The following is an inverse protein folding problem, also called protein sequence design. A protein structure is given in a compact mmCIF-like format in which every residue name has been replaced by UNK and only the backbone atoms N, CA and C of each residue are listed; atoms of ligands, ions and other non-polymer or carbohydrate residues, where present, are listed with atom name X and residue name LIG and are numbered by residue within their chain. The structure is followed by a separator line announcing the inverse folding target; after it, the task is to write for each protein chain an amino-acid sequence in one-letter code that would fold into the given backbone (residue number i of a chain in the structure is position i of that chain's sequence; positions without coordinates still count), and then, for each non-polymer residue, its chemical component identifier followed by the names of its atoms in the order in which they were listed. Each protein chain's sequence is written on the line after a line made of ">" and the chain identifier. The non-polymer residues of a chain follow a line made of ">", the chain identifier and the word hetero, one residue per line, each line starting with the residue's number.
data_IF_162278775192
#
_entry.id   IF_162278775192
#
_cell.length_a   1.000
_cell.length_b   1.000
_cell.length_c   1.000
_cell.angle_alpha   90.00
_cell.angle_beta   90.00
_cell.angle_gamma   90.00
#
_symmetry.space_group_name_H-M   'P 1'
#
loop_
_entity.id
_entity.type
_entity.pdbx_description
1 polymer ?
#
# COMPACT_ATOMS: atom_id res chain seq x y z
N UNK A 1 19.01 66.12 -10.23
CA UNK A 1 19.85 65.34 -10.51
C UNK A 1 18.90 63.78 -10.32
N UNK A 2 18.76 63.14 -11.63
CA UNK A 2 17.71 61.88 -11.93
C UNK A 2 18.75 60.67 -11.06
N UNK A 3 17.03 59.75 -10.34
CA UNK A 3 18.16 58.54 -10.31
C UNK A 3 17.19 57.38 -10.93
N UNK A 4 17.81 56.79 -11.61
CA UNK A 4 17.74 55.87 -12.91
C UNK A 4 16.94 54.33 -11.94
N UNK A 5 15.38 54.50 -12.54
CA UNK A 5 14.43 53.50 -12.35
C UNK A 5 15.24 51.70 -12.93
N UNK A 6 15.53 51.30 -11.71
CA UNK A 6 15.56 49.58 -12.35
C UNK A 6 14.47 48.90 -12.44
N UNK A 7 14.55 48.23 -13.95
CA UNK A 7 13.06 47.69 -14.07
C UNK A 7 13.56 45.91 -13.29
N UNK A 8 12.88 45.86 -12.24
CA UNK A 8 12.67 44.65 -11.96
C UNK A 8 11.92 43.39 -13.16
N UNK A 9 12.79 42.62 -13.86
CA UNK A 9 12.05 41.37 -14.69
C UNK A 9 10.92 40.19 -13.59
N UNK A 10 9.75 40.09 -13.26
CA UNK A 10 9.31 38.90 -12.98
C UNK A 10 9.26 37.87 -13.58
N UNK A 11 10.35 36.52 -13.62
CA UNK A 11 10.58 35.67 -14.19
C UNK A 11 9.38 34.61 -13.59
N UNK A 12 8.51 34.45 -14.70
CA UNK A 12 7.50 33.32 -14.68
C UNK A 12 8.22 31.97 -14.30
N UNK A 13 7.40 30.82 -13.07
CA UNK A 13 8.00 29.69 -12.71
C UNK A 13 7.93 28.91 -14.01
N UNK A 14 8.90 28.62 -14.54
CA UNK A 14 9.57 27.24 -15.46
C UNK A 14 8.79 26.18 -15.40
N UNK A 15 7.87 25.97 -16.34
CA UNK A 15 6.96 24.44 -16.53
C UNK A 15 8.04 23.76 -15.66
N UNK A 16 7.21 22.90 -14.88
CA UNK A 16 7.71 21.99 -14.28
C UNK A 16 8.02 20.39 -15.74
N UNK A 17 8.84 19.89 -15.71
CA UNK A 17 9.18 18.87 -16.04
C UNK A 17 8.15 17.88 -16.34
N UNK A 18 7.00 18.03 -17.26
CA UNK A 18 6.55 16.55 -17.74
C UNK A 18 7.06 15.72 -17.61
N UNK A 19 7.05 14.74 -16.60
CA UNK A 19 7.74 13.35 -17.02
C UNK A 19 6.58 13.04 -17.85
N UNK A 20 7.18 11.83 -19.08
CA UNK A 20 6.90 11.75 -20.22
C UNK A 20 5.99 10.36 -19.22
N UNK A 21 4.81 9.79 -20.13
CA UNK A 21 3.67 9.09 -19.11
C UNK A 21 4.30 7.76 -19.43
N UNK A 22 4.57 6.88 -18.61
CA UNK A 22 4.98 5.38 -19.08
C UNK A 22 4.74 4.68 -20.26
N UNK A 23 5.73 3.82 -20.61
CA UNK A 23 5.08 2.97 -21.82
C UNK A 23 4.15 2.25 -21.67
N UNK A 24 2.36 2.44 -22.76
CA UNK A 24 1.66 1.42 -22.33
C UNK A 24 2.03 0.59 -22.75
N UNK A 25 1.64 -0.41 -21.45
CA UNK A 25 1.81 -1.95 -21.17
C UNK A 25 0.77 -2.13 -22.56
N UNK A 26 1.57 -3.30 -23.57
CA UNK A 26 0.47 -4.13 -24.40
C UNK A 26 0.16 -4.95 -23.67
N UNK A 27 -1.79 -4.68 -23.79
CA UNK A 27 -2.63 -5.83 -23.11
C UNK A 27 -2.89 -6.97 -24.47
N UNK A 28 -2.98 -8.24 -23.80
CA UNK A 28 -3.37 -9.59 -24.66
C UNK A 28 -4.75 -9.01 -25.21
N UNK A 29 -5.09 -9.49 -26.25
CA UNK A 29 -6.54 -9.47 -26.85
C UNK A 29 -7.44 -10.64 -25.88
N UNK A 30 -6.68 -11.65 -25.66
CA UNK A 30 -7.42 -12.47 -24.34
C UNK A 30 -7.94 -11.78 -23.51
N UNK A 31 -7.29 -11.16 -22.61
CA UNK A 31 -7.34 -10.28 -21.40
C UNK A 31 -8.61 -8.77 -21.87
N UNK A 32 -8.41 -8.12 -22.51
CA UNK A 32 -9.31 -7.70 -23.94
C UNK A 32 -10.37 -8.23 -23.70
N UNK A 33 -10.56 -9.19 -24.99
CA UNK A 33 -12.06 -9.68 -24.29
C UNK A 33 -12.43 -10.15 -23.46
N UNK A 34 -11.90 -10.67 -22.19
CA UNK A 34 -12.40 -11.11 -21.05
C UNK A 34 -13.22 -9.95 -20.64
N UNK A 35 -12.99 -8.72 -20.54
CA UNK A 35 -13.21 -7.65 -20.14
C UNK A 35 -14.27 -7.00 -20.83
N UNK A 36 -14.58 -7.64 -22.06
CA UNK A 36 -15.69 -7.34 -23.18
C UNK A 36 -16.82 -8.12 -22.59
N UNK A 37 -16.41 -9.52 -22.17
CA UNK A 37 -17.48 -10.60 -21.39
C UNK A 37 -18.14 -10.40 -19.89
N UNK A 38 -17.82 -9.83 -19.67
CA UNK A 38 -17.83 -9.20 -18.35
C UNK A 38 -18.66 -7.76 -18.62
N UNK A 39 -18.11 -7.11 -19.28
CA UNK A 39 -19.88 -5.71 -19.61
C UNK A 39 -20.67 -6.64 -20.39
N UNK A 40 -20.74 -7.06 -21.25
CA UNK A 40 -22.08 -7.87 -21.70
C UNK A 40 -22.29 -8.36 -20.77
N UNK A 41 -22.21 -9.20 -19.68
CA UNK A 41 -22.89 -10.14 -18.53
C UNK A 41 -23.41 -9.27 -17.68
N UNK A 42 -22.40 -7.74 -17.56
CA UNK A 42 -23.42 -6.71 -16.67
C UNK A 42 -24.03 -6.27 -17.91
N UNK A 43 -24.83 -6.41 -18.49
CA UNK A 43 -25.84 -6.02 -19.75
C UNK A 43 -25.67 -4.75 -20.03
N UNK A 44 -24.43 -4.53 -20.61
CA UNK A 44 -23.79 -2.88 -21.47
C UNK A 44 -23.27 -3.67 -22.60
N UNK A 45 -23.24 -3.05 -23.56
CA UNK A 45 -22.43 -2.54 -25.27
C UNK A 45 -21.23 -2.33 -24.51
N UNK A 46 -20.16 -3.44 -25.09
CA UNK A 46 -18.52 -3.15 -24.83
C UNK A 46 -18.55 -2.14 -26.29
N UNK A 47 -19.40 -2.47 -27.57
CA UNK A 47 -18.90 -1.41 -28.27
C UNK A 47 -19.61 -0.25 -28.70
N UNK A 48 -20.02 0.16 -27.67
CA UNK A 48 -20.63 1.95 -27.47
C UNK A 48 -19.32 2.78 -27.10
N UNK A 49 -19.19 3.84 -27.50
CA UNK A 49 -18.48 4.85 -27.73
C UNK A 49 -17.75 5.32 -26.57
N UNK A 50 -18.55 5.41 -25.50
CA UNK A 50 -17.81 5.37 -24.29
C UNK A 50 -17.29 4.04 -23.35
N UNK A 51 -17.36 2.81 -24.30
CA UNK A 51 -16.53 1.80 -23.77
C UNK A 51 -15.26 1.09 -24.56
N UNK A 52 -15.38 1.79 -26.14
CA UNK A 52 -14.48 1.06 -26.54
C UNK A 52 -13.00 0.47 -26.19
N UNK A 53 -12.10 1.68 -25.27
CA UNK A 53 -11.17 1.69 -25.06
C UNK A 53 -11.26 1.00 -23.61
N UNK A 54 -12.24 0.65 -23.02
CA UNK A 54 -12.72 0.23 -21.11
C UNK A 54 -11.86 -1.31 -21.17
N UNK A 55 -11.75 -2.31 -22.33
CA UNK A 55 -11.13 -3.74 -22.15
C UNK A 55 -9.87 -3.39 -21.52
N UNK A 56 -8.74 -2.14 -22.30
CA UNK A 56 -7.58 -1.89 -22.55
C UNK A 56 -7.29 -1.00 -21.39
N UNK A 57 -7.86 -0.05 -20.83
CA UNK A 57 -7.72 0.46 -19.37
C UNK A 57 -8.39 -0.29 -18.25
N UNK A 58 -9.15 -1.44 -18.46
CA UNK A 58 -9.12 -2.03 -17.66
C UNK A 58 -7.94 -2.98 -17.40
N UNK A 59 -7.54 -4.01 -18.33
CA UNK A 59 -6.40 -4.89 -18.10
C UNK A 59 -4.92 -3.94 -17.45
N UNK A 60 -4.98 -2.88 -18.03
CA UNK A 60 -3.86 -1.72 -17.81
C UNK A 60 -4.33 -1.68 -15.70
N UNK A 61 -5.01 -1.67 -15.57
CA UNK A 61 -5.41 -1.15 -13.97
C UNK A 61 -4.93 -2.30 -13.03
N UNK A 62 -5.63 -3.67 -13.64
CA UNK A 62 -5.56 -4.85 -12.95
C UNK A 62 -3.96 -5.04 -12.87
N UNK A 63 -2.95 -4.68 -13.90
CA UNK A 63 -1.75 -4.75 -14.22
C UNK A 63 -0.65 -4.24 -12.87
N UNK A 64 -1.52 -2.77 -12.49
CA UNK A 64 -0.85 -2.12 -12.03
C UNK A 64 -1.56 -2.50 -10.11
N UNK A 65 -2.73 -3.03 -9.95
CA UNK A 65 -3.37 -3.11 -8.81
C UNK A 65 -2.62 -4.39 -8.27
N UNK A 66 -2.20 -5.72 -9.19
CA UNK A 66 -1.81 -6.57 -9.25
C UNK A 66 -0.06 -6.67 -8.88
N UNK A 67 0.86 -5.42 -9.07
CA UNK A 67 1.86 -4.89 -9.31
C UNK A 67 3.02 -6.21 -8.51
N UNK A 68 1.98 -6.06 -7.15
CA UNK A 68 2.75 -7.25 -5.94
C UNK A 68 3.01 -8.60 -6.34
N UNK A 69 2.73 -9.02 -7.61
CA UNK A 69 3.67 -10.44 -7.43
C UNK A 69 4.56 -10.58 -8.69
N UNK A 70 4.78 -9.18 -9.16
CA UNK A 70 5.75 -9.31 -9.55
C UNK A 70 7.13 -8.59 -9.10
N UNK A 71 7.36 -8.75 -7.65
CA UNK A 71 7.99 -8.21 -7.03
C UNK A 71 7.89 -8.78 -5.67
N UNK A 72 9.75 -9.06 -4.65
CA UNK A 72 9.74 -9.61 -3.58
C UNK A 72 10.34 -8.35 -2.55
N UNK A 73 8.72 -8.52 -1.45
CA UNK A 73 8.68 -7.26 -0.25
C UNK A 73 10.19 -7.58 0.36
N UNK A 74 10.68 -8.68 0.79
CA UNK A 74 11.93 -9.22 1.82
C UNK A 74 13.22 -7.89 0.88
N UNK A 75 13.16 -8.08 -0.05
CA UNK A 75 14.79 -7.31 -0.93
C UNK A 75 14.35 -5.65 -0.31
N UNK A 76 13.48 -5.01 0.53
CA UNK A 76 13.09 -3.90 0.38
C UNK A 76 14.02 -3.79 2.00
N UNK A 77 13.77 -5.11 2.49
CA UNK A 77 14.76 -4.82 4.56
C UNK A 77 16.27 -5.34 3.96
N UNK A 78 16.49 -5.62 2.73
CA UNK A 78 18.02 -5.88 2.67
C UNK A 78 19.23 -5.20 3.10
N UNK A 79 18.32 -3.73 3.22
CA UNK A 79 19.27 -2.43 3.06
C UNK A 79 19.08 -2.03 4.84
N UNK A 80 19.98 -2.67 5.66
CA UNK A 80 20.28 -2.25 7.02
C UNK A 80 20.85 -1.22 7.39
N UNK A 81 20.72 -0.69 8.59
CA UNK A 81 21.82 0.37 8.94
C UNK A 81 22.63 -0.68 10.53
N UNK A 82 23.55 -0.98 10.98
CA UNK A 82 23.82 -0.90 12.06
C UNK A 82 24.07 -0.04 13.27
N UNK A 83 24.53 1.22 12.77
CA UNK A 83 24.88 2.22 13.23
C UNK A 83 23.68 2.81 13.76
N UNK A 84 23.24 2.51 15.26
CA UNK A 84 21.70 3.67 15.51
C UNK A 84 22.05 4.28 17.00
N UNK A 85 23.02 4.40 16.71
CA UNK A 85 23.68 5.47 18.37
C UNK A 85 23.39 4.94 19.54
N UNK A 86 22.57 3.59 19.19
CA UNK A 86 22.24 2.76 20.61
C UNK A 86 20.54 3.03 20.99
N UNK A 87 19.71 3.51 20.04
CA UNK A 87 18.80 3.31 19.65
C UNK A 87 18.09 2.20 20.00
N UNK A 88 17.21 1.70 20.71
CA UNK A 88 16.65 0.54 21.79
C UNK A 88 14.96 0.51 22.02
N UNK A 89 14.60 1.90 21.69
CA UNK A 89 13.34 2.04 21.46
C UNK A 89 12.50 1.95 20.03
N UNK A 90 11.23 1.53 20.54
CA UNK A 90 10.11 1.18 19.60
C UNK A 90 9.96 2.47 18.28
N UNK A 91 10.51 1.72 16.61
CA UNK A 91 10.37 2.23 15.71
C UNK A 91 8.65 1.89 15.34
N UNK A 92 8.16 2.80 15.36
CA UNK A 92 6.77 3.18 14.53
C UNK A 92 6.85 4.00 13.50
N UNK A 93 5.75 3.40 12.67
CA UNK A 93 5.34 4.13 11.42
C UNK A 93 3.75 4.24 10.91
N UNK A 94 2.38 4.70 11.42
CA UNK A 94 1.28 4.86 11.44
C UNK A 94 0.66 5.20 10.26
N UNK A 95 -0.58 5.31 10.07
CA UNK A 95 -1.21 5.77 8.85
C UNK A 95 -1.05 5.70 7.86
N UNK A 96 -0.32 4.18 7.58
CA UNK A 96 0.31 3.86 6.06
C UNK A 96 -1.09 3.89 4.98
N UNK A 97 -1.42 4.49 4.04
CA UNK A 97 -2.70 4.28 3.20
C UNK A 97 -2.32 3.41 2.41
N UNK A 98 -3.01 2.43 2.09
CA UNK A 98 -3.05 0.88 1.58
C UNK A 98 -4.13 0.98 0.38
N UNK A 99 -4.21 0.09 -0.42
CA UNK A 99 -4.96 -0.69 -1.23
C UNK A 99 -4.95 -1.69 -1.95
N UNK A 100 -5.81 -2.72 -1.55
CA UNK A 100 -5.39 -3.89 -2.46
C UNK A 100 -6.80 -4.18 -2.33
N UNK A 101 -7.17 -5.94 -2.99
CA UNK A 101 -8.32 -6.17 -3.46
C UNK A 101 -8.29 -7.87 -3.11
N UNK A 102 -10.23 -7.78 -2.31
CA UNK A 102 -10.17 -8.82 -2.19
C UNK A 102 -10.10 -9.98 -3.07
N UNK A 103 -9.29 -11.35 -2.56
CA UNK A 103 -9.43 -12.37 -3.41
C UNK A 103 -10.90 -13.03 -3.95
N UNK A 104 -11.69 -12.83 -3.32
CA UNK A 104 -13.23 -13.61 -3.75
C UNK A 104 -14.09 -12.58 -4.13
N UNK A 105 -13.76 -11.37 -4.47
CA UNK A 105 -14.32 -11.11 -5.56
C UNK A 105 -13.59 -9.64 -6.10
N UNK A 106 -13.09 -9.45 -6.01
CA UNK A 106 -12.13 -8.54 -6.61
C UNK A 106 -12.42 -7.04 -6.48
N UNK A 107 -13.22 -6.70 -5.28
CA UNK A 107 -13.06 -6.02 -4.72
C UNK A 107 -12.22 -4.88 -3.89
N UNK A 108 -12.71 -3.82 -4.40
CA UNK A 108 -11.16 -2.50 -3.52
C UNK A 108 -11.40 -3.26 -2.18
N UNK A 109 -9.63 -3.16 -0.85
CA UNK A 109 -10.13 -2.95 0.11
C UNK A 109 -9.28 -1.86 0.47
N UNK A 110 -9.85 -0.59 0.72
CA UNK A 110 -9.28 0.50 1.61
C UNK A 110 -8.88 0.75 2.42
N UNK A 111 -7.53 1.16 3.19
CA UNK A 111 -7.64 1.54 4.66
C UNK A 111 -6.16 1.92 4.96
N UNK A 112 -5.47 2.19 6.32
CA UNK A 112 -4.25 2.29 6.33
C UNK A 112 -3.98 1.03 7.64
N UNK A 113 -2.57 1.02 7.30
CA UNK A 113 -1.93 0.17 8.48
C UNK A 113 -0.70 1.15 9.63
N UNK A 114 -0.54 0.12 10.69
CA UNK A 114 0.47 1.03 11.67
C UNK A 114 1.09 -0.24 11.89
N UNK A 115 2.78 -0.01 11.52
CA UNK A 115 3.92 -1.01 11.43
C UNK A 115 4.99 -0.58 13.12
N UNK A 116 4.91 -1.07 13.73
CA UNK A 116 6.21 -0.51 15.03
C UNK A 116 7.06 -2.26 14.68
N UNK A 117 8.13 -2.02 15.16
CA UNK A 117 9.33 -3.24 15.38
C UNK A 117 10.15 -2.33 16.78
N UNK A 118 10.49 -3.38 17.74
CA UNK A 118 11.46 -2.85 18.84
C UNK A 118 13.00 -3.48 18.36
N UNK A 119 13.67 -2.21 17.76
CA UNK A 119 15.22 -2.87 17.00
C UNK A 119 15.87 -4.20 18.25
N UNK A 120 17.00 -4.97 17.08
CA UNK A 120 17.63 -5.64 17.41
C UNK A 120 18.55 -5.20 17.19
N UNK A 121 19.66 -5.79 16.68
CA UNK A 121 21.15 -5.24 15.66
C UNK A 121 21.09 -4.36 15.17
N UNK A 122 19.71 -4.44 13.92
CA UNK A 122 19.55 -3.68 12.94
C UNK A 122 18.26 -3.33 12.73
N UNK A 123 18.46 -2.07 11.89
CA UNK A 123 17.20 -0.69 11.57
C UNK A 123 17.22 -0.68 10.22
N UNK A 124 16.40 -0.38 9.66
CA UNK A 124 15.97 0.14 8.51
C UNK A 124 14.97 1.10 8.46
N UNK A 125 15.85 1.96 7.51
CA UNK A 125 14.86 3.39 6.58
C UNK A 125 13.25 3.23 6.76
N UNK A 126 12.36 4.13 7.38
CA UNK A 126 11.31 4.00 7.45
C UNK A 126 10.66 4.06 6.43
N UNK A 127 10.87 4.27 5.13
CA UNK A 127 10.08 3.86 4.00
C UNK A 127 10.56 2.49 3.12
N UNK A 128 11.01 1.98 3.84
CA UNK A 128 11.01 0.25 3.66
C UNK A 128 9.56 -0.64 3.94
N UNK A 129 9.56 -0.13 5.86
CA UNK A 129 8.53 -0.88 5.76
C UNK A 129 6.66 -0.56 5.17
N UNK A 130 6.74 0.56 4.77
CA UNK A 130 5.86 0.85 3.90
C UNK A 130 5.25 0.20 2.75
N UNK A 131 7.25 0.02 1.79
CA UNK A 131 7.01 -0.51 0.76
C UNK A 131 7.08 -2.05 0.70
N UNK A 132 7.05 -3.09 2.02
CA UNK A 132 6.60 -3.66 2.39
C UNK A 132 5.26 -4.37 2.32
N UNK A 133 4.66 -3.07 3.26
CA UNK A 133 3.40 -3.11 2.79
C UNK A 133 2.58 -3.28 1.80
N UNK A 134 2.86 -2.47 0.85
CA UNK A 134 2.82 -1.78 -0.46
C UNK A 134 3.02 -3.28 -1.34
N UNK A 135 4.26 -3.70 -1.48
CA UNK A 135 4.28 -5.09 -2.06
C UNK A 135 3.27 -6.17 -2.01
N UNK A 136 2.59 -6.20 -0.47
CA UNK A 136 2.00 -7.51 -0.43
C UNK A 136 0.67 -7.05 -0.39
N UNK A 137 0.13 -5.66 -0.01
CA UNK A 137 -1.09 -5.39 -0.46
C UNK A 137 -1.50 -5.11 -2.16
N UNK A 138 -0.51 -4.91 -2.80
CA UNK A 138 -1.04 -4.79 -4.22
C UNK A 138 -0.75 -6.50 -5.00
N UNK A 139 -1.49 -7.17 -4.25
CA UNK A 139 -1.93 -8.93 -4.32
C UNK A 139 -3.27 -8.91 -3.96
N UNK A 140 -3.78 -10.32 -4.69
CA UNK A 140 -4.93 -10.70 -4.41
C UNK A 140 -5.06 -11.13 -2.88
N UNK A 141 -6.03 -10.75 -1.97
CA UNK A 141 -5.58 -10.61 -0.47
C UNK A 141 -6.97 -10.60 0.09
N UNK A 142 -6.72 -11.59 1.55
CA UNK A 142 -7.14 -11.55 2.37
C UNK A 142 -6.72 -10.98 4.06
N UNK A 143 -7.25 -9.83 4.46
CA UNK A 143 -6.46 -8.62 5.80
C UNK A 143 -5.96 -9.40 6.51
N UNK A 144 -5.99 -10.78 7.04
CA UNK A 144 -5.64 -11.44 8.07
C UNK A 144 -4.26 -11.92 7.52
N UNK A 145 -4.20 -12.14 6.19
CA UNK A 145 -3.20 -12.51 5.67
C UNK A 145 -1.93 -11.82 4.96
N UNK A 146 -3.06 -10.67 4.42
CA UNK A 146 -1.77 -9.21 4.51
C UNK A 146 -1.04 -8.91 5.79
N UNK A 147 -1.75 -8.97 6.47
CA UNK A 147 -1.24 -8.60 8.25
C UNK A 147 0.34 -9.22 8.63
N UNK A 148 -0.40 -10.54 8.30
CA UNK A 148 0.49 -11.69 8.63
C UNK A 148 1.88 -11.29 8.17
N UNK A 149 1.36 -11.34 7.00
CA UNK A 149 2.90 -11.91 5.82
C UNK A 149 3.85 -10.24 6.06
N UNK A 150 2.65 -9.12 6.52
CA UNK A 150 3.85 -8.02 6.50
C UNK A 150 4.42 -8.07 7.72
N UNK A 151 4.36 -8.68 8.97
CA UNK A 151 4.54 -8.69 9.96
C UNK A 151 5.67 -10.09 10.12
N UNK A 152 5.02 -11.35 9.45
CA UNK A 152 6.62 -12.52 9.57
C UNK A 152 7.70 -11.99 8.62
N UNK A 153 7.65 -11.39 7.15
CA UNK A 153 8.57 -10.21 6.60
C UNK A 153 9.46 -9.88 7.22
N UNK A 154 9.30 -9.00 8.25
CA UNK A 154 9.92 -7.96 8.99
C UNK A 154 10.39 -8.59 10.23
N UNK A 155 9.38 -9.56 11.11
CA UNK A 155 10.04 -10.65 12.02
C UNK A 155 11.86 -11.14 11.06
N UNK A 156 11.29 -12.07 9.94
CA UNK A 156 12.31 -12.78 9.01
C UNK A 156 13.79 -11.96 8.87
N UNK A 157 13.51 -10.68 8.46
CA UNK A 157 14.32 -10.13 7.77
C UNK A 157 15.32 -9.40 8.40
N UNK A 158 14.86 -8.64 9.28
CA UNK A 158 14.96 -7.52 10.38
C UNK A 158 15.75 -8.16 11.69
N UNK A 159 15.48 -9.61 11.99
CA UNK A 159 15.73 -10.66 13.57
C UNK A 159 14.96 -9.35 14.69
N UNK A 160 13.66 -8.40 14.68
CA UNK A 160 13.57 -7.35 16.12
C UNK A 160 13.31 -8.13 17.13
N UNK A 161 13.40 -7.38 18.43
CA UNK A 161 12.94 -8.12 19.49
C UNK A 161 11.47 -8.45 19.19
N UNK A 162 10.95 -7.59 18.65
CA UNK A 162 9.50 -7.47 18.92
C UNK A 162 8.85 -6.81 17.26
N UNK A 163 7.79 -7.20 16.98
CA UNK A 163 6.69 -6.92 15.83
C UNK A 163 5.52 -6.85 15.72
N UNK A 164 5.21 -5.15 15.84
CA UNK A 164 3.46 -5.39 16.03
C UNK A 164 2.72 -4.54 14.41
N UNK A 165 1.95 -4.94 13.71
CA UNK A 165 0.94 -4.99 12.93
C UNK A 165 0.02 -4.65 12.90
N UNK A 166 -1.16 -3.71 12.81
CA UNK A 166 -2.03 -3.23 12.59
C UNK A 166 -2.59 -2.77 11.30
N UNK A 167 -3.29 -3.21 10.88
CA UNK A 167 -4.23 -2.82 9.57
C UNK A 167 -5.91 -2.70 10.02
N UNK A 168 -6.38 -1.48 9.63
CA UNK A 168 -7.83 -0.99 9.24
C UNK A 168 -8.14 -0.63 8.45
N UNK A 169 -9.31 -1.21 7.60
CA UNK A 169 -9.31 -1.40 6.64
C UNK A 169 -11.47 -1.31 5.84
N UNK A 170 -11.61 -0.56 5.18
CA UNK A 170 -13.21 -1.13 4.72
C UNK A 170 -12.97 -1.80 3.18
N UNK A 171 -13.77 -2.71 3.06
CA UNK A 171 -13.85 -3.91 2.27
C UNK A 171 -15.06 -3.30 1.24
N UNK A 172 -15.30 -3.24 -0.01
CA UNK A 172 -16.11 -2.65 -1.26
C UNK A 172 -17.03 -4.33 -0.94
N UNK A 173 -16.30 -5.11 -1.24
CA UNK A 173 -17.19 -6.61 -1.10
C UNK A 173 -17.93 -6.78 -0.24
N UNK A 174 -18.27 -6.02 1.56
CA UNK A 174 -19.16 -5.77 2.15
C UNK A 174 -20.18 -4.55 2.08
N UNK A 175 -19.57 -3.52 1.44
CA UNK A 175 -19.65 -1.64 1.57
C UNK A 175 -20.77 -1.75 0.44
N UNK A 176 -20.36 -2.07 -1.02
CA UNK A 176 -20.87 -1.55 -1.41
C UNK A 176 -21.70 -3.00 -2.87
N UNK A 177 -22.13 -3.71 -1.98
CA UNK A 177 -22.62 -5.21 -2.08
C UNK A 177 -22.69 -6.01 -1.30
N UNK A 178 -23.50 -7.19 -1.48
CA UNK A 178 -24.19 -8.36 -0.75
C UNK A 178 -24.31 -7.68 0.76
N UNK A 179 -24.41 -7.65 1.74
CA UNK A 179 -24.41 -7.58 2.91
C UNK A 179 -24.60 -5.66 3.38
N UNK A 180 -23.70 -4.87 2.18
CA UNK A 180 -24.64 -3.83 2.07
C UNK A 180 -24.20 -2.80 3.46
N UNK A 181 -23.00 -3.00 3.69
CA UNK A 181 -22.70 -2.25 5.34
C UNK A 181 -21.73 -1.00 5.19
N UNK A 182 -22.12 0.40 4.54
CA UNK A 182 -20.89 1.18 4.28
C UNK A 182 -20.87 1.77 5.87
N UNK A 183 -19.78 2.22 5.74
CA UNK A 183 -19.18 2.76 6.92
C UNK A 183 -17.75 1.53 8.04
N UNK A 184 -18.15 0.17 7.67
CA UNK A 184 -17.52 -0.56 8.36
C UNK A 184 -16.00 -0.62 8.35
N UNK A 185 -15.78 -0.78 9.45
CA UNK A 185 -14.21 -0.71 9.00
C UNK A 185 -13.64 -2.46 9.59
N UNK A 186 -12.66 -2.97 9.22
CA UNK A 186 -11.94 -4.38 9.64
C UNK A 186 -10.90 -3.87 10.14
N UNK A 187 -10.64 -4.30 11.38
CA UNK A 187 -9.34 -4.47 11.97
C UNK A 187 -8.52 -5.43 12.52
N UNK A 188 -7.81 -5.75 12.16
CA UNK A 188 -6.31 -7.27 12.32
C UNK A 188 -5.45 -6.51 12.75
N UNK A 189 -4.93 -7.97 13.40
CA UNK A 189 -3.42 -6.92 14.24
C UNK A 189 -2.53 -8.64 13.99
N UNK A 190 -1.04 -8.40 14.14
CA UNK A 190 -0.40 -9.45 14.26
C UNK A 190 0.66 -9.01 15.50
N UNK A 191 1.06 -9.47 16.77
CA UNK A 191 1.69 -9.16 17.52
C UNK A 191 3.22 -10.17 17.48
N UNK A 192 4.17 -10.09 17.62
CA UNK A 192 5.21 -11.08 17.33
C UNK A 192 6.25 -10.59 18.68
N UNK A 193 7.38 -11.67 19.11
CA UNK A 193 8.23 -11.53 20.08
C UNK A 193 8.01 -10.81 21.42
N UNK A 194 8.58 -9.87 21.91
CA UNK A 194 8.27 -9.29 22.87
C UNK A 194 7.03 -8.51 22.89
N UNK A 195 6.65 -7.94 21.91
CA UNK A 195 4.99 -7.29 21.63
C UNK A 195 3.82 -8.53 22.29
N UNK A 196 4.14 -9.87 21.88
CA UNK A 196 3.62 -10.98 22.47
C UNK A 196 3.34 -11.13 23.49
N UNK A 197 4.95 -11.39 24.44
CA UNK A 197 4.86 -12.28 25.46
C UNK A 197 4.80 -11.33 26.61
N UNK A 198 5.45 -9.75 26.32
CA UNK A 198 5.06 -9.17 27.40
C UNK A 198 3.99 -7.90 27.47
N UNK A 199 3.00 -8.07 28.60
CA UNK A 199 1.88 -6.96 28.19
C UNK A 199 2.09 -5.72 28.08
N UNK A 200 2.72 -5.38 29.11
CA UNK A 200 3.23 -3.96 28.99
C UNK A 200 4.12 -3.59 27.58
N UNK A 201 5.00 -4.11 27.01
CA UNK A 201 5.16 -3.48 25.78
C UNK A 201 4.12 -3.64 24.75
N UNK A 202 3.34 -4.84 25.21
CA UNK A 202 1.88 -4.92 24.33
C UNK A 202 0.84 -4.16 24.46
N UNK A 203 0.88 -2.98 25.41
CA UNK A 203 -0.14 -1.79 25.74
C UNK A 203 0.48 -0.70 25.35
N UNK A 204 1.94 -0.62 25.31
CA UNK A 204 2.42 0.71 24.80
C UNK A 204 2.73 0.51 23.43
N UNK A 205 3.25 -0.19 23.11
CA UNK A 205 2.74 -0.07 21.42
C UNK A 205 1.58 0.06 20.72
N UNK A 206 0.32 -0.72 21.19
CA UNK A 206 -0.81 -0.36 20.96
C UNK A 206 -1.42 1.56 21.12
N UNK A 207 -0.78 1.68 22.39
CA UNK A 207 -1.28 2.94 22.51
C UNK A 207 -0.27 4.58 21.81
N UNK A 208 0.79 3.95 21.46
CA UNK A 208 1.37 4.59 20.65
C UNK A 208 0.83 4.54 18.76
N UNK A 209 0.23 3.79 18.50
CA UNK A 209 -0.22 3.07 17.43
C UNK A 209 -1.96 3.95 17.36
N UNK A 210 -2.34 4.12 18.65
CA UNK A 210 -3.50 4.93 19.21
C UNK A 210 -5.08 3.82 19.29
N UNK A 211 -4.67 2.53 20.11
CA UNK A 211 -5.28 1.69 19.88
C UNK A 211 -5.67 1.58 21.65
#
# INVERSE_FOLDING_TARGET
>A
MNPSTGSGQSGSPEDGDLVAPPPKIAVPEEVADAVRTLIRWAGDDPEREGLLDTPARVARAWKEYARGYAEDPALHLSRTFEEVGGYDEIVLLKDIPFQSHCEHHLAPIIGKAAIAYLPGTRVVGISKLARVLHGFARRLQVQERLTAQVADCIWEHLEPQGVAVVVEASHACMSARGVNTPGVMMTTSRMMGTFRTDERSRREVLALMGY
#
